data_IF_868737185931
#
_entry.id   IF_868737185931
#
_cell.length_a   1.000
_cell.length_b   1.000
_cell.length_c   1.000
_cell.angle_alpha   90.00
_cell.angle_beta   90.00
_cell.angle_gamma   90.00
#
_symmetry.space_group_name_H-M   'P 1'
#
loop_
_entity.id
_entity.type
_entity.pdbx_description
1 polymer ?
#
# COMPACT_ATOMS: atom_id res chain seq x y z
N UNK A 1 2.81 11.07 -4.09
CA UNK A 1 3.98 10.16 -4.25
C UNK A 1 3.21 8.94 -5.05
N UNK A 2 3.22 8.78 -6.21
CA UNK A 2 2.42 7.60 -6.82
C UNK A 2 3.32 6.47 -7.18
N UNK A 3 2.40 5.24 -6.77
CA UNK A 3 3.58 4.07 -7.23
C UNK A 3 2.18 3.20 -7.88
N UNK A 4 2.11 1.91 -8.98
CA UNK A 4 1.32 1.61 -9.70
C UNK A 4 1.98 -0.18 -9.73
N UNK A 5 1.11 -1.07 -9.83
CA UNK A 5 1.22 -2.36 -10.01
C UNK A 5 -0.31 -2.78 -10.92
N UNK A 6 0.11 -3.42 -11.97
CA UNK A 6 -1.12 -4.13 -12.92
C UNK A 6 -1.53 -5.17 -11.88
N UNK A 7 -2.95 -6.01 -12.61
CA UNK A 7 -3.66 -6.60 -11.72
C UNK A 7 -3.93 -7.95 -12.63
N UNK A 8 -4.33 -8.78 -12.25
CA UNK A 8 -5.02 -9.84 -12.97
C UNK A 8 -6.11 -9.66 -13.67
N UNK A 9 -6.71 -8.91 -13.52
CA UNK A 9 -8.39 -8.84 -14.54
C UNK A 9 -7.74 -7.46 -15.66
N UNK A 10 -6.29 -7.23 -16.02
CA UNK A 10 -6.19 -6.37 -16.82
C UNK A 10 -6.43 -4.86 -16.48
N UNK A 11 -6.71 -4.77 -15.25
CA UNK A 11 -6.80 -3.16 -14.57
C UNK A 11 -5.26 -2.91 -14.28
N UNK A 12 -4.66 -1.55 -13.80
CA UNK A 12 -3.58 -0.90 -12.96
C UNK A 12 -4.76 -0.41 -11.70
N UNK A 13 -3.82 -0.67 -10.61
CA UNK A 13 -4.08 0.15 -9.36
C UNK A 13 -2.67 1.21 -9.24
N UNK A 14 -2.83 2.32 -8.88
CA UNK A 14 -2.31 3.56 -8.34
C UNK A 14 -2.61 3.90 -6.72
N UNK A 15 -1.84 3.63 -6.26
CA UNK A 15 -1.84 4.64 -4.51
C UNK A 15 -0.46 5.37 -4.52
N UNK A 16 -1.60 6.83 -3.81
CA UNK A 16 -1.05 7.72 -3.55
C UNK A 16 -1.32 8.49 -2.31
N UNK A 17 -0.65 9.50 -1.37
CA UNK A 17 -0.84 9.95 -0.83
C UNK A 17 -1.64 11.29 -0.92
N UNK A 18 -2.72 11.53 -0.15
CA UNK A 18 -3.66 12.46 -0.83
C UNK A 18 -4.02 13.72 0.54
N UNK A 19 -3.46 14.98 0.44
CA UNK A 19 -3.43 15.86 1.41
C UNK A 19 -4.59 16.99 1.43
N UNK A 20 -5.39 16.46 0.26
CA UNK A 20 -6.48 17.78 -0.04
C UNK A 20 -7.58 16.94 -0.18
N UNK A 21 -7.46 15.59 1.12
CA UNK A 21 -8.87 15.11 1.43
C UNK A 21 -10.15 15.91 2.25
N UNK A 22 -11.14 15.94 1.61
CA UNK A 22 -12.26 17.17 2.07
C UNK A 22 -12.43 16.32 3.31
N UNK A 23 -12.74 15.20 3.88
CA UNK A 23 -13.09 14.56 5.38
C UNK A 23 -11.88 15.30 6.12
N UNK A 24 -11.08 15.56 5.78
CA UNK A 24 -9.78 16.09 6.82
C UNK A 24 -10.01 17.11 7.30
N UNK A 25 -10.54 17.57 8.75
CA UNK A 25 -10.83 18.60 9.45
C UNK A 25 -9.67 18.01 10.49
N UNK A 26 -9.06 19.17 10.43
CA UNK A 26 -8.08 19.96 11.73
C UNK A 26 -6.34 19.56 10.94
N UNK A 27 -5.53 18.96 11.78
CA UNK A 27 -4.39 18.73 11.46
C UNK A 27 -4.16 18.44 10.06
N UNK A 28 -3.00 18.93 9.38
CA UNK A 28 -2.53 18.43 7.87
C UNK A 28 -1.86 16.87 8.19
N UNK A 29 -2.76 15.91 6.98
CA UNK A 29 -2.85 14.34 6.65
C UNK A 29 -2.73 13.94 5.92
N UNK A 30 -2.22 12.89 5.51
CA UNK A 30 -1.80 12.58 3.89
C UNK A 30 -2.50 11.22 3.41
N UNK A 31 -3.62 10.63 3.66
CA UNK A 31 -4.27 9.61 3.80
C UNK A 31 -3.71 8.93 2.61
N UNK A 32 -3.86 7.79 2.54
CA UNK A 32 -3.49 6.76 1.37
C UNK A 32 -4.60 6.50 0.26
N UNK A 33 -4.83 7.46 -0.88
CA UNK A 33 -6.01 7.04 -1.69
C UNK A 33 -5.15 6.25 -2.52
N UNK A 34 -6.30 5.46 -3.73
CA UNK A 34 -5.76 4.85 -4.53
C UNK A 34 -6.81 4.86 -5.59
N UNK A 35 -6.62 4.94 -7.19
CA UNK A 35 -7.09 4.40 -8.21
C UNK A 35 -7.12 3.46 -8.60
N UNK A 36 -7.93 3.01 -9.40
CA UNK A 36 -7.69 1.80 -10.54
C UNK A 36 -8.24 2.39 -12.15
N UNK A 37 -7.27 2.08 -13.19
CA UNK A 37 -7.52 2.37 -14.47
C UNK A 37 -7.37 1.12 -15.27
N UNK A 38 -8.04 0.64 -16.79
CA UNK A 38 -7.65 -0.28 -17.63
C UNK A 38 -6.12 0.30 -18.44
N UNK A 39 -5.83 1.86 -18.49
CA UNK A 39 -4.77 2.17 -19.22
C UNK A 39 -4.03 3.12 -18.23
N UNK A 40 -2.52 2.77 -18.45
CA UNK A 40 -1.98 3.41 -17.36
C UNK A 40 -1.88 5.13 -17.50
N UNK A 41 -1.81 5.55 -18.50
CA UNK A 41 -1.88 7.04 -18.52
C UNK A 41 -3.52 7.50 -18.67
N UNK A 42 -4.60 6.86 -18.02
CA UNK A 42 -5.64 7.66 -17.69
C UNK A 42 -6.06 7.37 -16.59
N UNK A 43 -5.23 7.59 -15.40
CA UNK A 43 -5.56 8.06 -13.98
C UNK A 43 -6.24 8.86 -13.92
N UNK A 44 -6.18 10.41 -14.48
CA UNK A 44 -6.24 11.51 -14.20
C UNK A 44 -8.21 11.70 -14.52
N UNK A 45 -8.61 11.01 -15.26
CA UNK A 45 -10.08 10.86 -15.06
C UNK A 45 -10.95 9.67 -13.91
N UNK A 46 -9.62 8.83 -13.62
CA UNK A 46 -10.32 7.93 -12.54
C UNK A 46 -10.99 8.26 -11.05
N UNK A 47 -11.30 8.11 -10.41
CA UNK A 47 -12.35 8.36 -9.08
C UNK A 47 -10.79 7.84 -8.56
N UNK A 48 -10.68 8.56 -7.38
CA UNK A 48 -9.91 8.37 -5.89
C UNK A 48 -10.91 7.86 -4.84
N UNK A 49 -10.53 6.98 -3.97
CA UNK A 49 -10.59 6.18 -3.50
C UNK A 49 -9.93 5.74 -1.94
N UNK A 50 -10.42 6.30 -0.58
CA UNK A 50 -9.48 6.34 0.24
C UNK A 50 -9.52 4.69 0.52
N UNK A 51 -8.27 4.54 1.45
CA UNK A 51 -8.02 2.99 1.64
C UNK A 51 -8.47 2.84 2.74
N UNK A 52 -9.68 2.25 3.22
CA UNK A 52 -10.38 2.22 4.54
C UNK A 52 -10.04 0.27 4.52
N UNK A 53 -9.53 0.38 5.53
CA UNK A 53 -9.51 -1.02 6.41
C UNK A 53 -10.75 -1.44 6.90
N UNK A 54 -11.45 -2.61 7.24
CA UNK A 54 -12.12 -3.00 7.71
C UNK A 54 -11.98 -2.76 8.97
N UNK A 55 -11.65 -2.42 10.07
CA UNK A 55 -11.73 -1.93 11.66
C UNK A 55 -11.56 -0.99 11.28
N UNK A 56 -11.71 0.09 10.44
CA UNK A 56 -12.08 1.44 10.44
C UNK A 56 -10.50 2.31 10.10
N UNK A 57 -9.37 1.92 10.27
CA UNK A 57 -8.30 2.16 10.01
C UNK A 57 -7.72 2.60 8.85
N UNK A 58 -7.46 3.82 8.87
CA UNK A 58 -7.12 4.67 7.30
C UNK A 58 -5.78 4.97 7.24
N UNK A 59 -4.85 4.44 6.45
CA UNK A 59 -3.27 4.28 6.64
C UNK A 59 -2.92 6.21 5.59
N UNK A 60 -1.65 6.62 6.47
CA UNK A 60 -1.77 7.77 5.89
C UNK A 60 -0.33 8.13 5.95
N UNK A 61 0.60 8.28 4.41
CA UNK A 61 1.98 8.79 4.11
C UNK A 61 2.45 7.83 3.12
N UNK A 62 3.18 8.25 2.00
CA UNK A 62 4.10 7.75 1.50
C UNK A 62 3.60 6.00 0.96
N UNK A 63 3.12 6.14 0.12
CA UNK A 63 2.07 4.60 0.21
C UNK A 63 2.92 3.95 -1.07
N UNK A 64 3.27 2.74 -0.74
CA UNK A 64 3.64 1.75 -1.87
C UNK A 64 2.87 0.45 -2.35
N UNK A 65 2.49 0.14 -3.58
CA UNK A 65 1.39 -0.89 -3.63
C UNK A 65 2.24 -1.93 -4.43
N UNK A 66 1.84 -3.42 -4.34
CA UNK A 66 2.42 -4.96 -5.29
C UNK A 66 1.22 -5.25 -5.37
N UNK A 67 0.75 -6.66 -5.96
CA UNK A 67 0.36 -7.22 -6.67
C UNK A 67 1.04 -8.67 -6.48
N UNK A 68 0.89 -9.98 -6.08
CA UNK A 68 1.15 -10.99 -6.18
C UNK A 68 -0.30 -12.17 -6.55
N UNK A 69 -0.24 -13.15 -6.99
CA UNK A 69 -0.97 -14.12 -7.70
C UNK A 69 -1.56 -15.24 -6.41
N UNK A 70 -0.86 -15.13 -5.47
CA UNK A 70 -0.98 -15.98 -3.90
C UNK A 70 -2.06 -15.29 -3.75
N UNK A 71 -2.55 -16.28 -2.46
CA UNK A 71 -3.88 -15.55 -2.02
C UNK A 71 -5.59 -16.20 -2.42
N UNK A 72 -5.76 -16.78 -3.45
CA UNK A 72 -6.64 -17.44 -4.33
C UNK A 72 -6.95 -16.66 -6.03
N UNK A 73 -8.01 -16.85 -6.52
CA UNK A 73 -8.50 -16.32 -8.01
C UNK A 73 -7.84 -14.91 -8.35
N UNK A 74 -8.08 -14.28 -7.58
CA UNK A 74 -7.78 -12.51 -7.56
C UNK A 74 -6.56 -12.02 -7.16
N UNK A 75 -5.80 -13.20 -6.52
CA UNK A 75 -4.58 -12.80 -6.29
C UNK A 75 -4.74 -12.08 -4.96
N UNK A 76 -3.72 -11.14 -4.27
CA UNK A 76 -3.31 -10.38 -3.47
C UNK A 76 -2.69 -8.94 -3.71
N UNK A 77 -3.42 -8.15 -3.68
CA UNK A 77 -3.07 -6.43 -3.21
C UNK A 77 -2.31 -5.91 -2.09
N UNK A 78 -0.89 -5.47 -2.06
CA UNK A 78 -0.52 -5.07 -0.46
C UNK A 78 -0.52 -3.99 -0.74
N UNK A 79 -0.32 -3.26 -0.13
CA UNK A 79 -0.32 -1.25 0.46
C UNK A 79 0.70 -1.64 1.42
N UNK A 80 2.06 -0.75 1.81
CA UNK A 80 2.50 0.06 2.54
C UNK A 80 2.03 1.40 3.05
N UNK A 81 2.37 1.83 4.15
CA UNK A 81 2.21 3.44 4.14
C UNK A 81 3.60 3.68 5.13
N UNK A 82 3.94 5.20 5.33
CA UNK A 82 5.07 5.62 6.14
C UNK A 82 5.07 5.91 7.31
N UNK A 83 3.75 6.25 7.62
CA UNK A 83 3.07 5.94 9.47
C UNK A 83 2.85 5.31 9.85
N UNK A 84 2.85 3.70 9.68
CA UNK A 84 2.48 1.99 10.34
C UNK A 84 3.54 1.26 10.00
N UNK A 85 3.71 0.31 10.73
CA UNK A 85 4.23 -1.17 10.34
C UNK A 85 3.37 -2.09 9.88
N UNK A 86 2.23 -1.99 9.84
CA UNK A 86 1.32 -2.89 9.22
C UNK A 86 1.39 -2.63 7.60
N UNK A 87 0.47 -3.60 7.27
CA UNK A 87 0.41 -3.79 5.29
C UNK A 87 -1.20 -3.75 5.44
N UNK A 88 -1.66 -3.12 4.37
CA UNK A 88 -2.60 -3.24 4.08
C UNK A 88 -3.52 -4.42 2.78
N UNK A 89 -3.68 -5.51 2.60
CA UNK A 89 -4.16 -6.47 1.72
C UNK A 89 -5.74 -6.75 1.77
N UNK A 90 -6.15 -6.34 0.28
CA UNK A 90 -7.07 -6.74 -0.36
C UNK A 90 -7.13 -7.82 -1.74
N UNK A 91 -8.38 -8.43 -1.69
CA UNK A 91 -8.27 -9.71 -3.00
C UNK A 91 -9.41 -9.34 -3.71
N UNK A 92 -9.76 -8.72 -3.28
CA UNK A 92 -11.10 -7.86 -4.60
C UNK A 92 -10.77 -6.67 -5.71
N UNK A 93 -9.33 -6.71 -6.40
CA UNK A 93 -8.87 -6.03 -6.98
C UNK A 93 -8.97 -4.15 -6.35
N UNK A 94 -8.83 -3.99 -5.57
CA UNK A 94 -9.15 -2.87 -4.29
C UNK A 94 -10.56 -2.47 -4.66
N UNK A 95 -11.82 -3.44 -4.73
CA UNK A 95 -12.84 -3.68 -4.10
C UNK A 95 -13.21 -4.51 -2.75
N UNK A 96 -14.14 -3.90 -2.26
CA UNK A 96 -14.55 -4.37 -0.46
C UNK A 96 -13.09 -3.93 0.36
N UNK A 97 -13.39 -4.37 1.85
CA UNK A 97 -12.38 -3.35 2.52
C UNK A 97 -11.42 -3.99 2.71
N UNK A 98 -10.20 -3.46 2.98
CA UNK A 98 -9.08 -3.91 3.29
C UNK A 98 -8.56 -4.55 4.18
N UNK A 99 -7.48 -5.55 4.75
CA UNK A 99 -7.50 -6.13 5.84
C UNK A 99 -5.95 -5.53 6.18
N UNK A 100 -6.14 -5.05 7.52
CA UNK A 100 -4.57 -4.70 8.15
C UNK A 100 -4.29 -6.00 8.61
N UNK A 101 -2.80 -6.17 8.63
CA UNK A 101 -1.69 -7.40 9.06
C UNK A 101 -0.87 -6.88 9.52
N UNK A 102 -0.33 -7.25 10.01
CA UNK A 102 0.87 -6.72 11.17
C UNK A 102 2.08 -7.29 9.99
N UNK A 103 3.10 -6.46 10.26
CA UNK A 103 4.50 -6.67 9.15
C UNK A 103 5.32 -6.93 10.07
N UNK A 104 6.21 -8.06 9.22
CA UNK A 104 7.54 -8.04 10.01
C UNK A 104 9.41 -7.05 10.35
N UNK A 105 8.50 -5.94 9.49
CA UNK A 105 9.66 -4.52 9.42
C UNK A 105 8.64 -3.40 10.03
N UNK A 106 9.94 -2.71 10.69
CA UNK A 106 9.48 -1.25 11.32
C UNK A 106 8.79 -0.44 9.85
N UNK A 107 8.00 0.15 11.11
CA UNK A 107 7.99 1.31 9.88
C UNK A 107 9.04 2.36 9.56
N UNK A 108 8.79 3.05 8.54
CA UNK A 108 9.79 3.64 7.56
C UNK A 108 8.98 4.37 6.29
N UNK A 109 9.48 5.45 5.69
CA UNK A 109 9.33 6.33 5.46
C UNK A 109 9.18 5.94 4.07
N UNK A 110 8.02 6.24 2.78
CA UNK A 110 7.81 4.88 1.54
C UNK A 110 8.59 3.83 1.63
N UNK A 111 8.62 3.30 2.87
CA UNK A 111 8.89 1.80 2.82
C UNK A 111 8.28 1.07 1.80
N UNK A 112 9.54 -0.10 1.34
CA UNK A 112 9.43 -0.28 -0.12
C UNK A 112 8.68 -1.51 -0.03
N UNK A 113 8.03 -1.92 -1.34
CA UNK A 113 7.12 -3.61 -1.17
C UNK A 113 7.96 -4.13 -2.59
N UNK A 114 8.39 -5.10 -1.95
CA UNK A 114 8.90 -6.32 -3.41
C UNK A 114 7.94 -8.00 -3.32
N UNK A 115 6.97 -8.49 -4.34
CA UNK A 115 6.69 -9.63 -4.42
C UNK A 115 7.90 -10.53 -5.30
N UNK A 116 8.39 -11.39 -4.27
CA UNK A 116 9.36 -12.24 -4.70
C UNK A 116 9.16 -12.70 -6.05
N UNK A 117 10.20 -13.90 -6.35
CA UNK A 117 9.91 -15.12 -7.50
C UNK A 117 9.01 -15.85 -7.16
N UNK A 118 9.39 -16.74 -5.59
CA UNK A 118 8.28 -17.10 -4.79
C UNK A 118 7.00 -16.31 -4.63
N UNK A 119 6.05 -16.14 -5.37
CA UNK A 119 5.16 -14.96 -5.51
C UNK A 119 3.84 -15.69 -3.85
N UNK A 120 4.22 -16.48 -3.05
CA UNK A 120 4.07 -16.26 -1.83
C UNK A 120 4.90 -15.61 -0.80
N UNK A 121 5.77 -15.22 -1.25
CA UNK A 121 6.24 -14.13 -0.21
C UNK A 121 6.81 -12.54 -0.59
N UNK A 122 6.99 -11.94 0.21
CA UNK A 122 6.84 -10.57 0.04
C UNK A 122 8.03 -9.68 0.87
N UNK A 123 8.99 -9.17 0.28
CA UNK A 123 10.12 -8.45 0.78
C UNK A 123 9.47 -7.20 1.06
N UNK A 124 9.71 -6.69 2.32
CA UNK A 124 9.50 -5.31 2.94
C UNK A 124 11.35 -4.67 3.17
N UNK A 125 11.25 -3.40 2.58
CA UNK A 125 12.23 -2.95 3.05
C UNK A 125 12.20 -1.53 3.48
N UNK A 126 12.69 -1.21 4.20
CA UNK A 126 12.85 0.23 4.77
C UNK A 126 14.44 0.96 4.74
N UNK A 127 14.22 2.51 5.32
CA UNK A 127 15.45 3.47 5.51
C UNK A 127 15.11 4.24 6.80
N UNK A 128 14.22 3.70 7.39
CA UNK A 128 13.99 4.57 8.62
C UNK A 128 12.34 5.91 8.44
N UNK A 129 13.07 6.89 8.98
CA UNK A 129 12.17 7.78 8.99
C UNK A 129 12.52 9.27 8.79
N UNK A 130 11.88 10.58 8.15
CA UNK A 130 11.94 11.90 7.70
C UNK A 130 12.24 12.54 8.93
N UNK A 131 13.64 13.48 8.24
CA UNK A 131 14.54 14.21 9.57
C UNK A 131 13.13 14.71 10.67
N UNK A 132 13.54 15.44 11.68
CA UNK A 132 15.06 14.97 12.03
C UNK A 132 15.57 13.70 12.71
N UNK A 133 16.13 12.91 12.90
CA UNK A 133 16.88 11.49 12.55
C UNK A 133 18.08 11.00 12.87
N UNK A 134 18.47 10.96 13.52
CA UNK A 134 19.85 10.04 13.62
C UNK A 134 20.33 8.75 13.61
N UNK A 135 19.38 8.05 13.37
CA UNK A 135 18.92 6.36 14.05
C UNK A 135 19.04 5.56 13.04
N UNK A 136 18.48 6.24 11.49
CA UNK A 136 17.68 5.83 10.27
C UNK A 136 19.15 4.49 10.10
N UNK A 137 18.56 2.96 9.98
CA UNK A 137 19.44 2.17 9.09
C UNK A 137 18.26 1.89 7.85
N UNK A 138 19.01 1.20 7.19
CA UNK A 138 18.29 0.32 5.82
C UNK A 138 18.66 -1.01 5.95
N UNK A 139 16.72 -1.69 6.69
CA UNK A 139 16.43 -2.63 6.82
C UNK A 139 15.26 -3.78 5.74
N UNK A 140 15.27 -4.89 6.03
CA UNK A 140 15.01 -5.59 4.90
C UNK A 140 14.39 -7.00 5.86
N UNK A 141 13.05 -7.25 5.71
CA UNK A 141 12.53 -8.46 6.19
C UNK A 141 11.45 -9.28 4.92
N UNK A 142 11.71 -10.58 4.88
CA UNK A 142 10.82 -11.10 4.03
C UNK A 142 9.81 -12.22 5.12
N UNK A 143 8.57 -12.13 4.38
CA UNK A 143 7.27 -12.50 4.86
C UNK A 143 6.17 -13.70 4.24
N UNK A 144 5.40 -14.60 4.23
CA UNK A 144 4.68 -14.73 3.66
C UNK A 144 3.57 -13.58 3.71
N UNK A 145 3.36 -14.01 2.12
CA UNK A 145 1.95 -13.01 1.68
C UNK A 145 0.62 -13.36 2.20
N UNK A 146 -0.32 -12.36 3.31
CA UNK A 146 -0.86 -12.60 4.30
C UNK A 146 -2.01 -13.56 3.95
N UNK A 147 -2.11 -14.38 4.08
CA UNK A 147 -3.88 -15.44 3.75
C UNK A 147 -3.01 -16.37 2.00
N UNK A 148 -2.55 -16.29 2.04
CA UNK A 148 -1.29 -17.48 1.07
C UNK A 148 -1.30 -18.53 2.28
#
# INVERSE_FOLDING_TARGET
MPTVVSLLNGKLIMAYEYSSDPAISGSHQFPVYYKTATNPEKFAPASGVALRASNGTVPNGSPYVVWSSAGGANGTSVVSCGTRGEIFVNKGFGEGPWRRVAAREGTSYTRHLRVLRDESKLLIMGAGKLPPSSTNRVTVTVMDIPGV
#
